data_IF_700176904709
#
_entry.id   IF_700176904709
#
_cell.length_a   1.000
_cell.length_b   1.000
_cell.length_c   1.000
_cell.angle_alpha   90.00
_cell.angle_beta   90.00
_cell.angle_gamma   90.00
#
_symmetry.space_group_name_H-M   'P 1'
#
loop_
_entity.id
_entity.type
_entity.pdbx_description
1 polymer ?
#
# COMPACT_ATOMS: atom_id res chain seq x y z
N UNK A 1 25.33 -14.67 -6.16
CA UNK A 1 25.19 -13.38 -7.46
C UNK A 1 24.05 -13.20 -7.95
N UNK A 2 23.85 -14.20 -8.92
CA UNK A 2 22.91 -14.37 -9.81
C UNK A 2 21.14 -14.52 -9.05
N UNK A 3 21.65 -15.11 -7.99
CA UNK A 3 20.40 -15.97 -7.49
C UNK A 3 19.34 -14.68 -6.67
N UNK A 4 20.87 -13.86 -5.83
CA UNK A 4 20.29 -12.83 -5.25
C UNK A 4 19.76 -11.52 -5.93
N UNK A 5 19.87 -11.31 -7.60
CA UNK A 5 19.31 -10.65 -8.45
C UNK A 5 18.00 -11.10 -8.33
N UNK A 6 17.90 -12.44 -8.73
CA UNK A 6 16.52 -13.27 -9.04
C UNK A 6 15.54 -13.21 -8.16
N UNK A 7 16.24 -13.55 -7.18
CA UNK A 7 15.19 -12.99 -5.60
C UNK A 7 14.72 -11.39 -5.45
N UNK A 8 15.81 -10.69 -5.58
CA UNK A 8 15.59 -9.51 -5.15
C UNK A 8 14.53 -8.45 -6.15
N UNK A 9 14.09 -9.34 -7.64
CA UNK A 9 13.23 -9.36 -8.86
C UNK A 9 11.88 -9.85 -8.44
N UNK A 10 11.58 -10.22 -7.22
CA UNK A 10 10.22 -11.06 -7.27
C UNK A 10 9.86 -10.11 -5.86
N UNK A 11 8.06 -9.84 -6.22
CA UNK A 11 7.52 -9.08 -5.05
C UNK A 11 7.34 -9.25 -3.80
N UNK A 12 7.99 -9.16 -2.88
CA UNK A 12 8.43 -9.08 -1.45
C UNK A 12 9.56 -8.68 -0.70
N UNK A 13 9.80 -8.87 0.51
CA UNK A 13 10.64 -7.79 1.48
C UNK A 13 11.29 -8.34 1.28
N UNK A 14 12.69 -7.51 1.17
CA UNK A 14 14.14 -7.09 0.45
C UNK A 14 14.68 -7.55 2.38
N UNK A 15 15.50 -8.84 2.46
CA UNK A 15 16.39 -9.14 3.53
C UNK A 15 17.61 -7.91 3.21
N UNK A 16 17.53 -7.55 4.60
CA UNK A 16 19.18 -6.73 4.78
C UNK A 16 20.60 -7.15 4.31
N UNK A 17 20.65 -8.98 4.38
CA UNK A 17 22.00 -9.45 3.86
C UNK A 17 22.07 -9.20 2.57
N UNK A 18 20.53 -9.45 1.77
CA UNK A 18 20.19 -9.14 0.22
C UNK A 18 20.52 -7.47 -0.38
N UNK A 19 20.25 -6.87 0.68
CA UNK A 19 20.40 -5.06 -0.06
C UNK A 19 22.23 -4.96 0.07
N UNK A 20 22.73 -5.89 0.97
CA UNK A 20 24.06 -5.87 0.67
C UNK A 20 24.72 -6.54 0.24
N UNK A 21 24.60 -7.48 -0.40
CA UNK A 21 24.78 -8.13 -1.72
C UNK A 21 24.49 -7.28 -3.25
N UNK A 22 23.38 -6.80 -3.30
CA UNK A 22 23.14 -6.03 -4.34
C UNK A 22 23.75 -4.93 -4.30
N UNK A 23 24.44 -3.92 -3.25
CA UNK A 23 25.84 -3.23 -2.67
C UNK A 23 27.26 -3.63 -3.59
N UNK A 24 27.19 -4.91 -3.12
CA UNK A 24 28.59 -5.73 -3.66
C UNK A 24 28.76 -5.57 -4.87
N UNK A 25 27.07 -6.12 -6.03
CA UNK A 25 27.14 -6.47 -7.12
C UNK A 25 27.01 -5.14 -7.76
N UNK A 26 26.86 -4.26 -7.32
CA UNK A 26 26.84 -2.72 -8.08
C UNK A 26 27.61 -2.11 -8.10
N UNK A 27 29.00 -2.72 -7.65
CA UNK A 27 30.53 -1.97 -7.70
C UNK A 27 30.90 -3.19 -8.57
N UNK A 28 30.91 -3.99 -9.43
CA UNK A 28 30.62 -5.50 -10.00
C UNK A 28 31.33 -4.81 -11.48
N UNK A 29 32.14 -4.64 -11.81
CA UNK A 29 32.22 -4.06 -13.94
C UNK A 29 32.59 -5.27 -14.46
N UNK A 30 32.57 -5.20 -15.77
CA UNK A 30 32.87 -6.23 -16.77
C UNK A 30 33.46 -4.98 -17.90
N UNK A 31 34.13 -5.64 -18.95
CA UNK A 31 34.49 -5.06 -20.00
C UNK A 31 33.99 -5.62 -21.53
N UNK A 32 33.37 -4.89 -21.93
CA UNK A 32 33.12 -4.98 -23.39
C UNK A 32 34.20 -5.71 -24.14
N UNK A 33 33.89 -6.30 -25.68
CA UNK A 33 34.48 -6.27 -26.49
C UNK A 33 35.24 -5.18 -27.19
N UNK A 34 35.01 -4.50 -27.26
CA UNK A 34 35.27 -2.95 -27.70
C UNK A 34 36.18 -1.92 -26.69
N UNK A 35 35.98 -2.04 -25.11
CA UNK A 35 36.91 -1.99 -23.76
C UNK A 35 36.30 -1.19 -23.07
N UNK A 36 35.13 -0.96 -23.38
CA UNK A 36 34.27 -0.20 -22.31
C UNK A 36 33.77 -1.06 -21.19
N UNK A 37 33.79 0.15 -19.98
CA UNK A 37 33.77 -0.38 -18.58
C UNK A 37 32.43 -0.22 -18.81
N UNK A 38 31.68 -1.48 -18.06
CA UNK A 38 30.12 -1.27 -17.68
C UNK A 38 29.80 -1.54 -16.22
N UNK A 39 28.79 -1.48 -15.72
CA UNK A 39 28.25 -2.09 -14.30
C UNK A 39 27.54 -3.04 -14.67
N UNK A 40 27.86 -4.44 -13.88
CA UNK A 40 27.18 -5.58 -13.87
C UNK A 40 25.91 -5.66 -13.78
N UNK A 41 25.22 -4.53 -13.09
CA UNK A 41 23.98 -4.26 -12.37
C UNK A 41 23.97 -2.31 -12.96
N UNK A 42 23.11 -2.31 -13.60
CA UNK A 42 23.17 -0.44 -13.90
C UNK A 42 22.63 -0.04 -12.50
N UNK A 43 23.05 1.61 -12.56
CA UNK A 43 22.01 2.07 -11.19
C UNK A 43 21.03 2.32 -11.46
N UNK A 44 20.40 2.19 -12.57
CA UNK A 44 18.87 2.17 -12.33
C UNK A 44 18.29 0.68 -12.07
N UNK A 45 18.86 -0.46 -12.60
CA UNK A 45 18.48 -1.58 -12.08
C UNK A 45 18.91 -1.64 -10.62
N UNK A 46 19.44 -1.16 -10.14
CA UNK A 46 20.15 -1.59 -8.66
C UNK A 46 19.28 -0.61 -7.67
N UNK A 47 18.61 0.65 -8.99
CA UNK A 47 17.17 1.39 -7.67
C UNK A 47 15.96 0.07 -7.33
N UNK A 48 15.89 -0.53 -8.45
CA UNK A 48 14.31 -1.26 -8.83
C UNK A 48 14.46 -2.33 -7.80
N UNK A 49 16.05 -3.15 -7.51
CA UNK A 49 16.41 -4.12 -6.92
C UNK A 49 16.38 -3.99 -5.50
N UNK A 50 16.57 -2.68 -5.20
CA UNK A 50 16.95 -2.12 -3.71
C UNK A 50 15.47 -1.73 -3.22
N UNK A 51 14.18 -1.87 -3.97
CA UNK A 51 13.13 -1.56 -3.14
C UNK A 51 12.66 -2.43 -1.87
N UNK A 52 12.73 -1.88 -0.31
CA UNK A 52 12.26 -2.68 0.61
C UNK A 52 11.21 -3.41 0.45
N UNK A 53 10.08 -2.58 0.07
CA UNK A 53 8.99 -3.42 0.07
C UNK A 53 7.84 -2.87 -1.08
N UNK A 54 7.73 -3.95 -1.82
CA UNK A 54 6.47 -3.91 -2.85
C UNK A 54 7.54 -3.68 -3.87
N UNK A 55 7.14 -3.55 -5.36
CA UNK A 55 7.91 -3.37 -6.16
C UNK A 55 7.49 -1.82 -7.28
N UNK A 56 7.25 -0.81 -6.33
CA UNK A 56 7.02 0.45 -7.21
C UNK A 56 8.75 1.20 -6.84
N UNK A 57 8.80 2.06 -8.09
CA UNK A 57 9.50 3.07 -7.06
C UNK A 57 8.93 4.62 -6.96
N UNK A 58 9.79 5.07 -6.06
CA UNK A 58 8.97 6.15 -6.15
C UNK A 58 7.96 7.07 -6.74
N UNK A 59 8.35 7.08 -8.20
CA UNK A 59 7.69 7.77 -8.99
C UNK A 59 6.39 7.34 -9.33
N UNK A 60 6.61 6.15 -9.27
CA UNK A 60 5.28 5.20 -9.91
C UNK A 60 4.32 5.04 -8.64
N UNK A 61 5.00 4.80 -7.14
CA UNK A 61 4.33 4.83 -5.57
C UNK A 61 3.50 6.26 -6.30
N UNK A 62 4.30 7.36 -6.50
CA UNK A 62 3.37 8.68 -6.49
C UNK A 62 2.68 8.76 -7.42
N UNK A 63 2.51 8.42 -8.72
CA UNK A 63 1.03 7.57 -9.68
C UNK A 63 0.11 7.51 -9.16
N UNK A 64 0.76 6.15 -8.86
CA UNK A 64 -0.96 5.22 -8.00
C UNK A 64 -1.53 6.08 -7.07
N UNK A 65 -0.58 6.64 -5.84
CA UNK A 65 -1.38 7.64 -4.69
C UNK A 65 -2.11 8.75 -5.31
N UNK A 66 -1.85 9.23 -6.59
CA UNK A 66 -2.35 10.40 -7.07
C UNK A 66 -4.12 10.07 -7.47
N UNK A 67 -4.42 8.79 -7.07
CA UNK A 67 -5.72 8.28 -7.73
C UNK A 67 -6.80 8.97 -6.80
N UNK A 68 -6.31 9.28 -5.18
CA UNK A 68 -7.33 9.96 -4.51
C UNK A 68 -7.34 11.58 -5.01
N UNK A 69 -6.30 11.73 -5.50
CA UNK A 69 -6.55 13.30 -5.54
C UNK A 69 -7.40 13.52 -6.78
N UNK A 70 -7.20 12.03 -8.15
CA UNK A 70 -8.00 12.49 -9.09
C UNK A 70 -9.31 12.66 -8.90
N UNK A 71 -9.66 11.12 -7.45
CA UNK A 71 -10.86 10.95 -7.13
C UNK A 71 -12.14 12.43 -6.77
N UNK A 72 -10.91 12.89 -5.83
CA UNK A 72 -11.33 14.11 -5.24
C UNK A 72 -11.83 15.16 -6.25
N UNK A 73 -10.77 15.07 -7.21
CA UNK A 73 -11.15 15.80 -8.38
C UNK A 73 -12.37 16.12 -9.00
N UNK A 74 -13.25 14.87 -9.39
CA UNK A 74 -13.93 14.44 -10.02
C UNK A 74 -15.37 13.93 -9.41
N UNK A 75 -15.34 13.99 -7.73
CA UNK A 75 -16.09 14.02 -6.79
C UNK A 75 -16.62 15.60 -6.58
N UNK A 76 -15.63 16.49 -6.86
CA UNK A 76 -15.82 17.72 -6.16
C UNK A 76 -16.89 18.65 -7.42
N UNK A 77 -16.59 17.85 -8.54
CA UNK A 77 -17.71 18.36 -9.63
C UNK A 77 -18.87 18.16 -9.58
N UNK A 78 -19.16 17.48 -8.61
CA UNK A 78 -20.63 16.78 -8.88
C UNK A 78 -21.76 17.46 -7.75
N UNK A 79 -22.97 18.11 -7.59
CA UNK A 79 -23.31 19.07 -6.89
C UNK A 79 -24.18 18.48 -5.33
N UNK A 80 -23.28 17.57 -5.03
CA UNK A 80 -23.50 16.71 -3.60
C UNK A 80 -24.60 17.61 -2.58
N UNK A 81 -25.94 17.26 -2.66
CA UNK A 81 -26.56 17.64 -1.35
C UNK A 81 -26.78 17.17 0.09
N UNK A 82 -27.28 17.47 0.79
CA UNK A 82 -27.70 16.76 2.24
C UNK A 82 -26.38 16.40 2.86
N UNK A 83 -26.93 14.69 3.44
CA UNK A 83 -25.64 14.70 4.20
C UNK A 83 -24.25 13.94 2.98
N UNK A 84 -24.65 14.11 2.01
CA UNK A 84 -23.70 13.79 0.86
C UNK A 84 -22.45 14.76 0.54
N UNK A 85 -22.73 15.85 1.17
CA UNK A 85 -21.71 16.94 0.62
C UNK A 85 -20.33 17.08 1.18
N UNK A 86 -19.99 15.81 2.27
CA UNK A 86 -18.90 15.50 2.45
C UNK A 86 -18.07 14.35 1.66
N UNK A 87 -18.47 13.46 0.63
CA UNK A 87 -18.14 12.29 -0.59
C UNK A 87 -16.74 12.93 -0.92
N UNK A 88 -16.21 14.09 -1.27
CA UNK A 88 -15.29 14.37 -1.90
C UNK A 88 -14.70 13.95 -0.91
N UNK A 89 -14.57 14.79 -0.01
CA UNK A 89 -13.33 14.79 1.28
C UNK A 89 -13.01 13.38 2.15
N UNK A 90 -14.13 12.79 2.38
CA UNK A 90 -14.28 11.54 3.05
C UNK A 90 -13.45 10.69 1.92
N UNK A 91 -13.76 10.63 0.37
CA UNK A 91 -13.21 9.97 -0.38
C UNK A 91 -11.22 10.53 -0.37
N UNK A 92 -10.87 11.62 -0.34
CA UNK A 92 -10.18 12.66 -0.38
C UNK A 92 -9.13 11.75 0.54
N UNK A 93 -9.57 11.06 2.07
CA UNK A 93 -8.83 10.90 3.15
C UNK A 93 -8.90 9.94 3.73
N UNK A 94 -9.09 8.70 2.90
CA UNK A 94 -9.22 7.35 3.08
C UNK A 94 -7.90 6.95 3.14
N UNK A 95 -7.16 7.32 2.95
CA UNK A 95 -5.61 6.73 3.02
C UNK A 95 -4.64 7.35 3.56
N UNK A 96 -4.96 8.40 4.24
CA UNK A 96 -4.22 9.38 5.89
C UNK A 96 -4.55 8.06 6.80
N UNK A 97 -3.43 8.29 7.60
CA UNK A 97 -2.54 8.03 8.74
C UNK A 97 -3.20 9.01 9.62
N UNK A 98 -3.35 7.90 11.15
CA UNK A 98 -3.61 8.64 12.09
C UNK A 98 -2.04 9.35 12.82
N UNK A 99 -1.10 8.46 12.39
CA UNK A 99 0.67 9.52 12.41
C UNK A 99 0.76 10.18 11.57
N UNK A 100 -0.29 10.74 10.67
CA UNK A 100 0.44 11.71 9.54
C UNK A 100 1.49 10.94 8.60
N UNK A 101 1.88 9.64 8.61
CA UNK A 101 2.37 8.94 7.39
C UNK A 101 1.70 9.19 6.03
N UNK A 102 0.06 9.20 6.17
CA UNK A 102 0.01 9.08 5.19
C UNK A 102 -0.64 9.71 4.31
N UNK A 103 -1.42 9.78 3.19
CA UNK A 103 -1.45 10.72 2.06
C UNK A 103 -2.84 11.06 1.33
N UNK A 104 -3.09 12.00 0.50
CA UNK A 104 -2.44 12.64 0.15
C UNK A 104 -1.93 13.94 0.65
N UNK A 105 -2.40 14.35 2.26
CA UNK A 105 -1.83 15.55 2.72
C UNK A 105 -1.30 15.46 4.32
N UNK A 106 -1.38 13.99 4.31
CA UNK A 106 -0.01 14.05 5.39
C UNK A 106 -1.35 14.34 6.97
N UNK A 107 -2.77 13.92 7.04
CA UNK A 107 -3.46 14.39 7.86
C UNK A 107 -2.66 13.41 9.39
N UNK A 108 -3.09 14.46 10.35
CA UNK A 108 -2.89 13.56 11.63
C UNK A 108 -4.68 13.25 11.90
N UNK A 109 -4.71 12.09 13.61
CA UNK A 109 -6.32 12.00 13.84
C UNK A 109 -7.05 12.79 14.06
N UNK A 110 -6.79 14.08 14.29
CA UNK A 110 -7.59 14.84 14.69
C UNK A 110 -8.58 15.78 13.17
N UNK A 111 -7.73 15.54 12.31
CA UNK A 111 -8.15 16.30 10.71
C UNK A 111 -8.73 15.19 9.65
N UNK A 112 -8.74 13.88 10.02
CA UNK A 112 -9.30 12.81 9.30
C UNK A 112 -10.73 12.75 9.70
N UNK A 113 -11.37 12.71 8.65
CA UNK A 113 -12.97 12.59 8.88
C UNK A 113 -13.50 11.45 9.44
N UNK A 114 -14.10 11.13 10.71
CA UNK A 114 -14.37 9.61 11.19
C UNK A 114 -14.86 8.71 10.00
N UNK A 115 -15.46 9.11 8.91
CA UNK A 115 -16.22 8.27 7.74
C UNK A 115 -14.86 7.57 7.02
N UNK A 116 -14.18 8.70 7.10
CA UNK A 116 -12.62 7.99 5.88
C UNK A 116 -11.56 7.14 7.20
N UNK A 117 -11.81 7.08 8.39
CA UNK A 117 -11.06 6.00 9.08
C UNK A 117 -11.75 5.09 9.23
N UNK A 118 -12.97 5.41 9.13
CA UNK A 118 -14.25 4.02 9.03
C UNK A 118 -13.68 3.28 7.44
N UNK A 119 -13.44 4.20 6.72
CA UNK A 119 -13.30 2.98 5.41
C UNK A 119 -11.52 3.13 4.86
N UNK A 120 -10.96 3.57 5.60
CA UNK A 120 -9.53 2.93 5.91
C UNK A 120 -9.60 1.59 6.29
N UNK A 121 -10.22 0.96 7.01
CA UNK A 121 -10.02 -0.07 8.04
C UNK A 121 -10.95 -0.95 7.13
N UNK A 122 -12.16 -0.58 6.52
CA UNK A 122 -12.62 -1.46 5.29
C UNK A 122 -11.82 -2.06 4.22
N UNK A 123 -10.91 -0.46 3.83
CA UNK A 123 -10.37 -1.01 2.60
C UNK A 123 -9.30 -1.78 2.21
N UNK A 124 -8.63 -1.37 3.94
CA UNK A 124 -7.84 -2.54 4.33
C UNK A 124 -8.08 -3.85 4.44
N UNK A 125 -8.91 -4.13 5.62
CA UNK A 125 -9.77 -5.38 5.44
C UNK A 125 -10.00 -6.45 3.80
N UNK A 126 -10.68 -5.01 3.10
CA UNK A 126 -10.90 -6.14 1.95
C UNK A 126 -9.72 -6.54 1.04
N UNK A 127 -8.96 -5.61 0.49
CA UNK A 127 -7.84 -5.54 0.06
C UNK A 127 -7.04 -6.43 0.51
N UNK A 128 -6.99 -6.92 1.79
CA UNK A 128 -5.86 -8.49 2.11
C UNK A 128 -6.75 -9.71 1.49
N UNK A 129 -8.04 -9.68 1.84
CA UNK A 129 -9.43 -10.66 1.93
C UNK A 129 -9.55 -11.28 0.21
N UNK A 130 -9.84 -10.17 -0.44
CA UNK A 130 -10.04 -10.14 -1.80
C UNK A 130 -9.37 -11.47 -2.61
N UNK A 131 -10.22 -12.44 -3.29
CA UNK A 131 -9.59 -13.48 -3.72
C UNK A 131 -9.03 -13.46 -5.38
N UNK A 132 -9.59 -12.31 -6.10
CA UNK A 132 -9.79 -11.94 -7.23
C UNK A 132 -8.51 -11.58 -7.92
N UNK A 133 -7.50 -10.80 -7.02
CA UNK A 133 -6.31 -10.77 -7.42
C UNK A 133 -5.46 -11.51 -7.94
N UNK A 134 -4.83 -11.58 -8.70
CA UNK A 134 -4.47 -12.48 -9.85
C UNK A 134 -2.63 -12.62 -8.93
N UNK A 135 -2.21 -11.61 -8.47
CA UNK A 135 -1.02 -11.63 -7.85
C UNK A 135 -0.55 -11.82 -6.52
N UNK A 136 -1.96 -11.90 -5.43
CA UNK A 136 -1.87 -12.44 -4.32
C UNK A 136 -2.48 -13.30 -3.90
N UNK A 137 -2.08 -14.66 -2.99
CA UNK A 137 -3.23 -14.95 -2.58
C UNK A 137 -4.29 -14.62 -1.21
N UNK A 138 -5.38 -14.67 -1.17
CA UNK A 138 -5.81 -13.82 -0.41
C UNK A 138 -5.95 -14.30 1.23
N UNK A 139 -5.75 -13.42 1.74
CA UNK A 139 -5.23 -13.83 3.36
C UNK A 139 -6.70 -14.48 4.12
N UNK A 140 -6.36 -15.23 5.64
CA UNK A 140 -7.26 -15.28 6.03
C UNK A 140 -7.97 -14.58 6.65
N UNK A 141 -9.12 -14.59 7.42
CA UNK A 141 -9.70 -13.06 7.97
C UNK A 141 -9.34 -13.04 9.08
N UNK A 142 -8.67 -14.07 9.88
CA UNK A 142 -8.02 -14.04 11.07
C UNK A 142 -6.67 -13.20 11.00
N UNK A 143 -6.26 -13.47 9.83
CA UNK A 143 -4.74 -12.96 9.55
C UNK A 143 -5.10 -11.43 9.38
N UNK A 144 -6.14 -11.17 8.60
CA UNK A 144 -6.12 -9.57 7.98
C UNK A 144 -6.72 -8.85 9.85
N UNK A 145 -7.29 -9.71 10.43
CA UNK A 145 -7.76 -8.63 11.60
C UNK A 145 -6.24 -8.74 12.20
N UNK A 146 -5.54 -9.86 12.25
CA UNK A 146 -4.26 -9.50 12.83
C UNK A 146 -3.31 -8.34 12.77
N UNK A 147 -3.27 -8.41 11.12
CA UNK A 147 -2.89 -7.13 10.43
C UNK A 147 -3.32 -5.76 10.91
N UNK A 148 -5.08 -6.01 10.71
CA UNK A 148 -5.21 -4.62 11.16
C UNK A 148 -4.92 -4.36 12.37
N UNK A 149 -4.79 -5.05 14.02
CA UNK A 149 -4.04 -4.87 15.20
C UNK A 149 -3.09 -4.44 15.13
N UNK A 150 -2.15 -5.13 14.16
CA UNK A 150 -0.81 -4.42 14.36
C UNK A 150 -0.94 -2.77 13.55
N UNK A 151 -1.33 -2.43 12.14
CA UNK A 151 -1.94 -1.04 12.55
C UNK A 151 -2.40 0.00 13.49
N UNK A 152 -3.48 -0.92 14.14
CA UNK A 152 -3.82 0.40 15.04
C UNK A 152 -3.07 -0.10 16.49
N UNK A 153 -1.86 -0.70 16.43
CA UNK A 153 -0.66 -0.33 17.49
C UNK A 153 0.35 0.53 16.88
N UNK A 154 0.15 0.53 15.63
CA UNK A 154 1.32 1.33 15.02
C UNK A 154 1.00 2.87 14.67
N UNK A 155 -0.31 3.17 15.13
CA UNK A 155 -0.93 4.47 14.98
C UNK A 155 -1.70 4.57 13.73
N UNK A 156 -1.94 3.78 12.78
CA UNK A 156 -2.21 3.84 11.00
C UNK A 156 -3.76 4.19 11.22
N UNK A 157 -4.43 3.44 12.11
CA UNK A 157 -6.29 2.69 11.85
C UNK A 157 -6.46 3.24 13.46
N UNK A 158 -7.65 3.96 13.41
CA UNK A 158 -8.46 4.44 14.55
C UNK A 158 -8.87 2.77 15.23
N UNK A 159 -8.40 2.94 16.87
CA UNK A 159 -8.36 1.47 17.58
C UNK A 159 -10.16 1.26 18.13
N UNK A 160 -10.46 2.55 18.37
CA UNK A 160 -12.06 2.25 19.04
C UNK A 160 -12.92 1.91 17.79
N UNK A 161 -12.60 2.87 16.47
CA UNK A 161 -13.18 2.19 15.05
C UNK A 161 -13.23 0.80 14.85
N UNK A 162 -11.80 0.14 15.03
CA UNK A 162 -11.38 -1.13 14.39
C UNK A 162 -12.12 -2.46 15.53
N UNK A 163 -12.07 -1.59 17.03
CA UNK A 163 -12.86 -2.35 17.86
C UNK A 163 -14.12 -2.84 17.45
N UNK A 164 -15.12 -1.45 17.22
CA UNK A 164 -16.60 -1.60 16.74
C UNK A 164 -16.54 -2.68 15.28
N UNK A 165 -15.73 -2.48 14.03
CA UNK A 165 -15.42 -3.64 13.36
C UNK A 165 -15.41 -4.89 13.82
N UNK A 166 -14.41 -5.02 14.52
CA UNK A 166 -14.35 -6.45 15.00
C UNK A 166 -15.69 -7.06 15.71
N UNK A 167 -16.13 -6.62 17.12
CA UNK A 167 -17.35 -6.65 17.72
C UNK A 167 -18.36 -6.71 17.17
N UNK A 168 -18.49 -6.11 16.09
CA UNK A 168 -19.83 -6.12 15.64
C UNK A 168 -19.88 -7.75 14.39
N UNK A 169 -18.95 -7.69 14.28
CA UNK A 169 -18.40 -8.97 13.38
C UNK A 169 -18.79 -8.79 11.56
N UNK A 170 -18.43 -7.33 11.29
CA UNK A 170 -18.72 -6.72 10.05
C UNK A 170 -18.18 -7.19 8.83
N UNK A 171 -16.90 -7.95 8.84
CA UNK A 171 -16.58 -8.35 8.48
C UNK A 171 -17.27 -10.10 8.01
N UNK A 172 -18.08 -10.62 8.18
CA UNK A 172 -18.96 -11.88 8.20
C UNK A 172 -19.98 -11.31 7.27
N UNK A 173 -20.51 -10.01 7.49
CA UNK A 173 -21.61 -9.51 6.35
C UNK A 173 -21.64 -9.85 5.30
N UNK A 174 -20.05 -9.75 4.70
CA UNK A 174 -19.52 -9.44 3.10
C UNK A 174 -20.00 -11.25 2.43
N UNK A 175 -19.82 -12.59 3.42
CA UNK A 175 -20.01 -13.55 3.00
C UNK A 175 -21.57 -13.73 2.96
N UNK A 176 -22.27 -12.94 3.79
CA UNK A 176 -23.73 -13.57 3.49
C UNK A 176 -24.74 -13.14 2.66
N UNK A 177 -24.02 -11.57 2.10
CA UNK A 177 -25.02 -10.40 0.70
C UNK A 177 -24.06 -11.34 -0.26
N UNK A 178 -25.07 -11.60 -1.51
CA UNK A 178 -24.82 -12.63 -2.41
C UNK A 178 -24.39 -11.41 -3.99
N UNK A 179 -23.36 -10.37 -3.03
CA UNK A 179 -22.98 -9.45 -4.23
C UNK A 179 -21.47 -10.65 -4.88
N UNK A 180 -22.13 -10.64 -5.94
CA UNK A 180 -21.33 -11.00 -7.37
C UNK A 180 -19.72 -10.42 -7.22
N UNK A 181 -18.57 -11.42 -6.33
CA UNK A 181 -17.70 -11.21 -6.89
C UNK A 181 -17.35 -11.15 -8.55
#
# INVERSE_FOLDING_TARGET
MFQVVVSSNEPSILEESNFQMLEEIAQVNYFTTGGDKLHLISPYEFGFLTIKKGSLDLAERKEIESHVEHTFQFLSMIPWTGDLKMVPSIAHAHHEKLDGTGYPRGLTADSIPVQSKIMAISDIFDALTDKDRPYKRAVSVERALDILQMEAKENHVDPDLLKIFIDGKIYESLSSSGYIR
#
